data_IF_975720149473
#
_entry.id   IF_975720149473
#
_cell.length_a   1.000
_cell.length_b   1.000
_cell.length_c   1.000
_cell.angle_alpha   90.00
_cell.angle_beta   90.00
_cell.angle_gamma   90.00
#
_symmetry.space_group_name_H-M   'P 1'
#
loop_
_entity.id
_entity.type
_entity.pdbx_description
1 polymer ?
#
# COMPACT_ATOMS: atom_id res chain seq x y z
N UNK A 1 3.88 58.67 -9.49
CA UNK A 1 3.20 57.73 -9.75
C UNK A 1 3.04 56.62 -8.70
N UNK A 2 2.73 56.03 -7.43
CA UNK A 2 2.55 55.68 -6.49
C UNK A 2 2.13 54.32 -6.98
N UNK A 3 2.21 52.98 -6.99
CA UNK A 3 2.51 51.70 -7.10
C UNK A 3 0.84 51.10 -5.95
N UNK A 4 -0.72 50.73 -6.10
CA UNK A 4 -0.95 50.44 -4.78
C UNK A 4 -0.56 49.06 -5.15
N UNK A 5 -0.90 48.88 -3.22
CA UNK A 5 -0.26 47.41 -2.68
C UNK A 5 -1.40 46.55 -3.43
N UNK A 6 -0.99 45.25 -3.78
CA UNK A 6 -1.62 44.06 -4.37
C UNK A 6 -2.35 43.88 -2.77
N UNK A 7 -4.31 43.36 -3.03
CA UNK A 7 -5.08 42.60 -2.22
C UNK A 7 -4.29 41.46 -1.28
N UNK A 8 -4.20 41.28 0.35
CA UNK A 8 -4.08 39.89 0.74
C UNK A 8 -5.25 38.95 0.88
N UNK A 9 -4.74 37.82 0.10
CA UNK A 9 -5.72 36.67 0.15
C UNK A 9 -5.67 36.48 1.84
N UNK A 10 -7.37 36.49 2.07
CA UNK A 10 -8.11 36.02 3.16
C UNK A 10 -8.07 34.79 3.27
N UNK A 11 -7.53 34.06 4.33
CA UNK A 11 -7.75 32.53 4.74
C UNK A 11 -9.06 32.34 4.77
N UNK A 12 -9.41 31.22 3.72
CA UNK A 12 -10.37 30.42 3.56
C UNK A 12 -11.16 29.76 5.08
N UNK A 13 -12.12 30.61 5.36
CA UNK A 13 -12.52 29.85 6.85
C UNK A 13 -12.70 28.23 6.33
N UNK A 14 -12.56 27.01 6.68
CA UNK A 14 -12.74 26.01 6.41
C UNK A 14 -14.34 25.96 7.11
N UNK A 15 -15.57 25.35 6.26
CA UNK A 15 -16.74 24.82 6.67
C UNK A 15 -16.93 24.00 7.50
N UNK A 16 -17.43 24.02 8.66
CA UNK A 16 -17.60 22.79 9.57
C UNK A 16 -18.27 21.69 9.05
N UNK A 17 -17.87 20.37 8.99
CA UNK A 17 -18.04 18.97 8.51
C UNK A 17 -19.46 19.17 8.81
N UNK A 18 -19.96 18.42 8.30
CA UNK A 18 -21.58 17.97 8.98
C UNK A 18 -20.77 16.84 10.42
N UNK A 19 -21.92 16.93 11.45
CA UNK A 19 -21.52 16.06 12.67
C UNK A 19 -21.92 14.47 12.31
N UNK A 20 -21.02 13.62 12.47
CA UNK A 20 -21.35 12.56 12.35
C UNK A 20 -21.85 11.97 13.57
N UNK A 21 -23.51 11.13 13.25
CA UNK A 21 -24.03 10.58 14.36
C UNK A 21 -23.35 10.21 15.43
N UNK A 22 -23.65 10.62 16.51
CA UNK A 22 -23.25 10.03 18.00
C UNK A 22 -23.02 8.60 17.52
N UNK A 23 -22.36 7.57 17.57
CA UNK A 23 -22.69 5.69 17.72
C UNK A 23 -22.38 6.10 19.68
N UNK A 24 -23.13 5.26 19.92
CA UNK A 24 -23.01 5.23 21.79
C UNK A 24 -21.83 4.25 21.72
N UNK A 25 -21.04 4.75 22.86
CA UNK A 25 -19.80 3.97 22.96
C UNK A 25 -19.90 2.31 23.08
N UNK A 26 -19.42 1.73 21.95
CA UNK A 26 -19.90 -0.18 21.93
C UNK A 26 -19.65 -0.79 23.26
N UNK A 27 -20.82 -1.63 23.64
CA UNK A 27 -20.06 -2.57 25.03
C UNK A 27 -18.84 -3.31 24.89
N UNK A 28 -18.22 -3.37 26.00
CA UNK A 28 -17.31 -4.08 26.36
C UNK A 28 -17.38 -5.26 25.07
N UNK A 29 -16.40 -5.88 24.77
CA UNK A 29 -16.34 -7.11 23.97
C UNK A 29 -16.71 -8.43 24.46
N UNK A 30 -18.47 -8.70 24.15
CA UNK A 30 -19.22 -9.66 25.00
C UNK A 30 -18.22 -11.21 24.34
N UNK A 31 -18.28 -12.30 24.68
CA UNK A 31 -18.10 -13.70 23.94
C UNK A 31 -18.72 -13.39 22.59
N UNK A 32 -17.24 -14.20 21.85
CA UNK A 32 -18.22 -13.81 20.36
C UNK A 32 -19.09 -14.30 19.92
N UNK A 33 -19.49 -14.59 18.45
CA UNK A 33 -20.95 -13.89 18.26
C UNK A 33 -21.68 -14.86 18.48
N UNK A 34 -22.51 -15.16 19.44
CA UNK A 34 -23.32 -16.48 19.73
C UNK A 34 -24.44 -16.64 18.56
N UNK A 35 -24.60 -17.82 18.70
CA UNK A 35 -25.47 -18.04 17.51
C UNK A 35 -26.96 -17.10 16.95
N UNK A 36 -27.08 -16.04 15.92
CA UNK A 36 -28.03 -15.44 15.33
C UNK A 36 -29.61 -16.09 15.51
N UNK A 37 -30.21 -15.99 16.90
CA UNK A 37 -31.33 -16.34 16.29
C UNK A 37 -31.65 -16.73 15.18
N UNK A 38 -32.19 -18.02 14.75
CA UNK A 38 -33.11 -18.19 13.37
C UNK A 38 -32.25 -18.32 12.32
N UNK A 39 -30.90 -18.04 12.58
CA UNK A 39 -29.85 -18.55 11.15
C UNK A 39 -28.62 -19.07 11.95
N UNK A 40 -28.46 -20.05 10.96
CA UNK A 40 -27.57 -21.36 10.95
C UNK A 40 -27.03 -21.76 9.96
N UNK A 41 -25.67 -22.23 9.67
CA UNK A 41 -24.90 -22.66 8.55
C UNK A 41 -23.58 -22.44 8.87
N UNK A 42 -22.93 -23.29 8.29
CA UNK A 42 -20.89 -22.65 8.38
C UNK A 42 -20.77 -21.37 8.24
N UNK A 43 -21.03 -20.04 8.10
CA UNK A 43 -20.90 -18.89 8.10
C UNK A 43 -20.93 -18.34 9.41
N UNK A 44 -22.17 -18.84 10.32
CA UNK A 44 -22.29 -18.31 11.52
C UNK A 44 -22.16 -19.44 12.64
N UNK A 45 -21.48 -20.55 12.52
CA UNK A 45 -20.97 -21.25 13.49
C UNK A 45 -19.71 -21.10 14.34
N UNK A 46 -19.23 -20.02 14.31
CA UNK A 46 -17.93 -19.55 14.60
C UNK A 46 -16.42 -19.70 13.79
N UNK A 47 -16.62 -20.54 13.27
CA UNK A 47 -15.27 -20.82 12.46
C UNK A 47 -14.78 -19.46 11.61
N UNK A 48 -15.25 -18.77 11.39
CA UNK A 48 -15.17 -17.73 11.01
C UNK A 48 -15.78 -16.10 11.59
N UNK A 49 -15.46 -16.17 12.67
CA UNK A 49 -15.31 -15.48 13.56
C UNK A 49 -14.07 -14.27 13.41
N UNK A 50 -14.21 -13.28 13.92
CA UNK A 50 -12.78 -12.11 14.45
C UNK A 50 -12.03 -13.00 15.18
N UNK A 51 -10.83 -12.74 15.05
CA UNK A 51 -9.55 -13.74 15.53
C UNK A 51 -9.44 -12.62 16.44
N UNK A 52 -9.42 -12.66 17.73
CA UNK A 52 -9.03 -11.77 18.91
C UNK A 52 -7.48 -11.81 18.56
N UNK A 53 -7.21 -10.24 18.91
CA UNK A 53 -5.72 -9.85 18.77
C UNK A 53 -5.24 -8.50 19.24
N UNK A 54 -4.38 -8.02 20.01
CA UNK A 54 -3.88 -6.82 20.52
C UNK A 54 -3.61 -5.68 19.75
N UNK A 55 -2.97 -4.92 20.24
CA UNK A 55 -3.06 -3.09 19.52
C UNK A 55 -2.41 -3.71 18.11
N UNK A 56 -2.43 -2.69 17.47
CA UNK A 56 -1.71 -2.92 16.25
C UNK A 56 -1.99 -3.83 15.09
N UNK A 57 -1.15 -3.96 14.10
CA UNK A 57 -1.50 -4.94 12.81
C UNK A 57 -1.77 -6.16 13.34
N UNK A 58 -2.44 -7.11 12.45
CA UNK A 58 -2.63 -8.75 13.10
C UNK A 58 -3.33 -9.32 11.61
N UNK A 59 -2.99 -10.46 11.50
CA UNK A 59 -3.76 -11.47 10.18
C UNK A 59 -5.06 -12.01 10.31
N UNK A 60 -6.53 -11.80 10.20
CA UNK A 60 -7.41 -12.55 10.46
C UNK A 60 -7.59 -13.72 9.89
N UNK A 61 -6.94 -13.19 8.53
CA UNK A 61 -6.64 -14.87 7.67
C UNK A 61 -5.07 -14.08 6.63
N UNK A 62 -4.65 -15.17 5.65
CA UNK A 62 -4.00 -14.90 4.61
C UNK A 62 -3.42 -13.79 3.86
N UNK A 63 -4.97 -13.26 3.82
CA UNK A 63 -5.60 -12.05 2.92
C UNK A 63 -6.13 -11.04 3.36
N UNK A 64 -6.38 -10.91 4.85
CA UNK A 64 -6.98 -9.79 5.64
C UNK A 64 -6.28 -9.35 6.60
N UNK A 65 -5.95 -8.04 6.63
CA UNK A 65 -5.21 -7.34 7.75
C UNK A 65 -6.46 -6.75 8.86
N UNK A 66 -6.20 -6.75 9.83
CA UNK A 66 -7.05 -6.46 10.96
C UNK A 66 -6.11 -5.44 11.90
N UNK A 67 -6.01 -3.96 11.84
CA UNK A 67 -5.85 -2.88 12.47
C UNK A 67 -6.46 -2.57 13.72
N UNK A 68 -5.79 -2.87 14.93
CA UNK A 68 -6.70 -2.24 16.24
C UNK A 68 -6.00 -1.09 16.22
N UNK A 69 -6.77 0.00 16.16
CA UNK A 69 -6.20 0.94 16.30
C UNK A 69 -5.48 1.23 18.42
N UNK A 70 -4.02 1.83 18.32
CA UNK A 70 -3.46 2.32 19.21
C UNK A 70 -2.87 3.36 19.09
N UNK A 71 -2.31 3.73 17.66
CA UNK A 71 -1.77 4.42 17.23
C UNK A 71 -2.08 4.98 15.56
N UNK A 72 -2.69 6.43 15.30
CA UNK A 72 -2.35 6.52 13.94
C UNK A 72 -1.78 5.72 12.89
N UNK A 73 -2.26 5.13 12.09
CA UNK A 73 -1.75 4.53 10.78
C UNK A 73 -2.09 5.43 9.43
N UNK A 74 -1.21 4.97 8.39
CA UNK A 74 -1.41 5.40 6.79
C UNK A 74 -2.25 4.27 5.97
N UNK A 75 -2.89 3.98 5.12
CA UNK A 75 -3.64 3.29 4.67
C UNK A 75 -3.31 3.20 3.26
N UNK A 76 -3.67 2.63 2.10
CA UNK A 76 -4.08 2.62 0.82
C UNK A 76 -5.30 3.25 0.56
N UNK A 77 -5.80 4.12 0.13
CA UNK A 77 -7.45 4.22 -0.18
C UNK A 77 -7.67 3.12 -1.47
N UNK A 78 -9.01 2.98 -0.84
CA UNK A 78 -10.06 2.02 -1.06
C UNK A 78 -9.42 1.02 -0.88
N UNK A 79 -8.72 0.42 0.10
CA UNK A 79 -8.32 -0.81 0.71
C UNK A 79 -9.26 -1.09 1.99
N UNK A 80 -9.88 -0.19 2.25
CA UNK A 80 -10.61 -0.71 3.49
C UNK A 80 -11.69 -1.38 3.12
N UNK A 81 -12.02 -2.85 3.69
CA UNK A 81 -13.15 -3.42 3.63
C UNK A 81 -14.21 -3.59 4.78
N UNK A 82 -13.86 -2.63 6.10
CA UNK A 82 -14.54 -2.91 7.19
C UNK A 82 -14.29 -1.95 8.21
N UNK A 83 -14.94 -1.78 9.10
CA UNK A 83 -14.36 -0.55 10.38
C UNK A 83 -15.64 -0.86 11.14
N UNK A 84 -14.75 -1.46 12.77
CA UNK A 84 -16.28 -1.06 13.93
C UNK A 84 -15.16 -0.62 15.31
N UNK A 85 -16.10 0.80 15.73
CA UNK A 85 -15.44 1.32 16.67
C UNK A 85 -15.77 2.97 16.33
N UNK A 86 -14.95 4.01 16.64
CA UNK A 86 -15.14 5.47 16.46
C UNK A 86 -13.87 5.34 15.60
N UNK A 87 -13.66 5.07 14.44
CA UNK A 87 -12.99 5.47 13.28
C UNK A 87 -13.08 6.99 12.61
N UNK A 88 -11.89 7.76 12.18
CA UNK A 88 -11.79 8.42 11.85
C UNK A 88 -11.00 8.59 9.92
N UNK A 89 -10.91 8.70 9.20
CA UNK A 89 -10.42 8.39 7.95
C UNK A 89 -10.17 9.84 7.47
N UNK A 90 -9.12 10.16 7.19
CA UNK A 90 -8.32 11.75 6.67
C UNK A 90 -7.75 11.21 5.21
N UNK A 91 -8.35 12.01 4.54
CA UNK A 91 -7.74 11.47 3.40
C UNK A 91 -6.16 12.93 3.12
N UNK A 92 -4.96 12.25 3.10
CA UNK A 92 -3.67 12.52 2.58
C UNK A 92 -3.54 12.94 1.21
N UNK A 93 -4.04 14.27 0.92
CA UNK A 93 -3.70 14.49 -0.57
C UNK A 93 -4.34 16.14 -0.73
N UNK A 94 -3.44 16.97 -0.94
CA UNK A 94 -3.75 18.33 -1.25
C UNK A 94 -4.91 18.58 -2.36
N UNK A 95 -6.20 19.46 -2.19
CA UNK A 95 -7.20 19.85 -2.76
C UNK A 95 -7.39 19.14 -3.93
N UNK A 96 -8.78 18.89 -4.20
CA UNK A 96 -9.22 18.42 -5.84
C UNK A 96 -8.81 18.35 -7.07
N UNK A 97 -7.69 19.20 -7.27
CA UNK A 97 -6.98 19.54 -8.25
C UNK A 97 -5.65 19.04 -8.43
N UNK A 98 -5.19 19.01 -7.69
CA UNK A 98 -4.00 18.02 -6.97
C UNK A 98 -4.11 16.22 -7.31
N UNK A 99 -5.35 15.87 -6.53
CA UNK A 99 -5.89 14.50 -6.78
C UNK A 99 -6.53 14.34 -7.85
N UNK A 100 -6.37 15.16 -9.16
CA UNK A 100 -6.91 14.64 -10.26
C UNK A 100 -6.39 14.16 -11.68
N UNK A 101 -5.00 15.10 -10.68
CA UNK A 101 -3.68 15.22 -11.48
C UNK A 101 -2.86 13.73 -11.77
N UNK A 102 -3.03 13.63 -10.15
CA UNK A 102 -2.32 12.53 -9.80
C UNK A 102 -3.04 10.83 -9.60
N UNK A 103 -3.93 11.08 -10.36
CA UNK A 103 -4.90 9.75 -10.77
C UNK A 103 -5.13 10.11 -12.37
N UNK A 104 -4.83 10.67 -12.98
CA UNK A 104 -4.60 11.01 -14.49
C UNK A 104 -2.94 10.38 -15.09
N UNK A 105 -2.40 10.64 -13.86
CA UNK A 105 -0.50 10.48 -14.51
C UNK A 105 -0.20 9.11 -13.67
N UNK A 106 -1.06 7.99 -12.99
CA UNK A 106 -0.87 6.86 -12.85
C UNK A 106 0.46 7.32 -11.55
N UNK A 107 0.81 8.58 -10.96
CA UNK A 107 1.96 8.75 -10.07
C UNK A 107 1.54 8.86 -8.88
N UNK A 108 1.89 7.90 -8.26
CA UNK A 108 1.27 7.94 -6.66
C UNK A 108 0.50 6.75 -5.79
N UNK A 109 0.74 6.39 -4.92
CA UNK A 109 -0.03 5.67 -3.97
C UNK A 109 -0.83 6.96 -2.91
N UNK A 110 -2.22 6.35 -3.55
CA UNK A 110 -3.08 7.52 -2.75
C UNK A 110 -3.34 6.54 -1.33
N UNK A 111 -3.08 7.73 -0.19
CA UNK A 111 -2.99 7.29 0.62
C UNK A 111 -4.20 8.10 2.46
N UNK A 112 -4.90 7.71 2.74
CA UNK A 112 -5.32 7.99 4.00
C UNK A 112 -5.02 8.14 5.01
N UNK A 113 -4.88 8.74 6.10
CA UNK A 113 -4.32 8.68 7.36
C UNK A 113 -5.80 7.91 8.15
N UNK A 114 -5.53 7.01 9.01
CA UNK A 114 -6.42 6.37 9.92
C UNK A 114 -6.16 6.67 11.53
N UNK A 115 -7.26 7.27 12.47
CA UNK A 115 -7.40 7.24 13.85
C UNK A 115 -8.57 7.21 14.12
N UNK A 116 -7.99 7.10 15.69
CA UNK A 116 -9.50 7.25 16.68
C UNK A 116 -9.48 5.77 17.34
N UNK A 117 -10.86 5.22 17.71
CA UNK A 117 -10.56 3.77 18.57
C UNK A 117 -11.27 2.78 18.11
N UNK A 118 -10.85 1.75 17.75
CA UNK A 118 -11.34 0.72 17.02
C UNK A 118 -10.66 -0.48 16.14
N UNK A 119 -11.20 -1.43 15.59
CA UNK A 119 -11.00 -2.35 14.46
C UNK A 119 -10.80 -1.69 13.26
N UNK A 120 -9.63 -1.81 12.29
CA UNK A 120 -10.19 -1.61 10.64
C UNK A 120 -9.34 -2.96 10.13
N UNK A 121 -10.00 -2.89 9.03
CA UNK A 121 -9.73 -4.59 8.25
C UNK A 121 -9.45 -3.86 6.97
N UNK A 122 -8.67 -4.52 6.11
CA UNK A 122 -7.75 -3.92 5.12
C UNK A 122 -7.28 -5.34 4.10
N UNK A 123 -7.57 -4.90 2.63
CA UNK A 123 -7.85 -6.03 2.14
C UNK A 123 -7.22 -5.44 0.50
N UNK A 124 -6.57 -5.84 -0.47
CA UNK A 124 -6.81 -5.43 -1.74
C UNK A 124 -6.89 -6.61 -2.77
N UNK A 125 -8.15 -7.12 -3.67
CA UNK A 125 -8.01 -7.80 -4.39
C UNK A 125 -8.04 -9.20 -3.84
N UNK A 126 -7.97 -9.43 -2.40
CA UNK A 126 -7.49 -10.72 -2.72
C UNK A 126 -6.07 -11.45 -2.31
N UNK A 127 -5.42 -10.47 -2.56
CA UNK A 127 -3.81 -10.28 -2.74
C UNK A 127 -3.51 -11.51 -0.85
N UNK A 128 -2.20 -11.49 -0.82
CA UNK A 128 -1.32 -12.26 0.34
C UNK A 128 -1.27 -11.13 1.11
N UNK A 129 -1.25 -11.16 2.42
CA UNK A 129 -0.81 -9.71 2.71
C UNK A 129 0.39 -10.33 3.81
N UNK A 130 1.35 -9.54 4.25
CA UNK A 130 2.44 -9.80 4.69
C UNK A 130 2.36 -8.39 6.01
N UNK A 131 3.04 -8.76 7.21
CA UNK A 131 3.34 -7.85 7.80
C UNK A 131 4.88 -7.53 8.20
N UNK A 132 5.41 -6.64 8.23
CA UNK A 132 7.23 -6.14 8.52
C UNK A 132 6.82 -5.51 9.34
N UNK A 133 8.06 -5.67 10.50
CA UNK A 133 8.20 -4.67 11.21
C UNK A 133 9.65 -4.07 11.18
N UNK A 134 10.02 -2.77 11.15
CA UNK A 134 10.82 -2.29 11.00
C UNK A 134 11.37 -1.80 12.23
N UNK A 135 13.28 -1.73 12.83
CA UNK A 135 13.64 -1.48 13.88
C UNK A 135 14.87 -0.80 14.02
N UNK A 136 14.75 0.70 13.56
CA UNK A 136 15.59 1.18 13.29
C UNK A 136 16.40 1.06 11.79
N UNK A 137 15.92 0.86 10.58
CA UNK A 137 15.80 -0.18 9.44
C UNK A 137 14.50 1.04 8.42
N UNK A 138 14.83 0.51 7.47
CA UNK A 138 14.26 0.88 6.11
C UNK A 138 13.79 0.03 5.06
N UNK A 139 13.03 0.18 4.24
CA UNK A 139 12.70 -0.74 2.68
C UNK A 139 11.97 0.35 1.99
N UNK A 140 12.19 -0.13 0.74
CA UNK A 140 12.03 0.31 -0.69
C UNK A 140 10.74 -0.64 -0.58
N UNK A 141 9.47 0.09 -0.90
CA UNK A 141 8.20 -0.97 -1.82
C UNK A 141 7.64 -0.40 -2.73
N UNK A 142 7.52 -1.41 -3.57
CA UNK A 142 6.67 -0.84 -4.73
C UNK A 142 5.81 -0.20 -4.56
N UNK A 143 5.03 0.65 -5.21
CA UNK A 143 3.99 1.62 -4.47
C UNK A 143 2.35 0.76 -4.94
N UNK A 144 2.45 -0.50 -5.39
CA UNK A 144 1.63 -1.26 -5.70
C UNK A 144 1.26 -1.91 -4.94
N UNK A 145 2.21 -1.83 -4.20
CA UNK A 145 2.03 -3.45 -2.50
C UNK A 145 1.80 -2.97 -1.44
N UNK A 146 1.75 -1.46 -1.55
CA UNK A 146 1.75 -1.00 -0.10
C UNK A 146 -0.10 -1.12 0.52
N UNK A 147 -0.14 -1.62 1.76
CA UNK A 147 -1.52 -1.38 2.10
C UNK A 147 -1.69 -0.35 2.80
N UNK A 148 -0.59 -0.78 3.91
CA UNK A 148 -0.98 0.06 5.44
C UNK A 148 0.57 0.45 6.20
N UNK A 149 0.90 1.21 6.72
CA UNK A 149 1.90 1.31 7.47
C UNK A 149 1.77 2.36 8.99
N UNK A 150 2.69 2.54 10.01
CA UNK A 150 2.19 2.96 11.02
C UNK A 150 2.72 4.79 10.89
N UNK A 151 1.80 5.56 10.78
CA UNK A 151 2.07 7.07 10.63
C UNK A 151 3.20 7.26 11.04
N UNK A 152 4.16 7.07 11.99
CA UNK A 152 5.36 7.65 12.77
C UNK A 152 6.63 7.31 11.84
N UNK A 153 6.53 6.35 11.03
CA UNK A 153 7.85 6.26 9.88
C UNK A 153 7.45 7.75 9.00
N UNK A 154 8.96 7.57 8.76
CA UNK A 154 9.67 8.59 7.77
C UNK A 154 8.93 7.67 6.20
N UNK A 155 8.27 8.96 5.32
CA UNK A 155 7.88 8.29 4.04
C UNK A 155 8.36 8.70 3.36
N UNK A 156 8.53 8.58 1.99
CA UNK A 156 8.89 9.22 0.78
C UNK A 156 8.13 8.14 -0.49
N UNK A 157 7.75 9.08 -1.67
CA UNK A 157 7.75 8.88 -2.58
C UNK A 157 8.54 8.90 -3.91
N UNK A 158 8.85 7.54 -3.98
CA UNK A 158 10.49 7.80 -5.26
C UNK A 158 10.11 7.25 -6.59
N UNK A 159 10.43 7.35 -7.78
CA UNK A 159 10.85 6.76 -8.86
C UNK A 159 12.56 6.15 -8.87
N UNK A 160 12.40 4.23 -9.26
CA UNK A 160 13.71 3.94 -9.24
C UNK A 160 14.32 4.36 -10.24
N UNK A 161 16.09 5.08 -9.99
CA UNK A 161 16.43 5.98 -11.19
C UNK A 161 16.34 5.03 -12.39
N UNK A 162 16.56 5.46 -13.51
CA UNK A 162 16.47 5.72 -14.67
C UNK A 162 15.27 4.91 -15.45
N UNK A 163 14.32 5.06 -14.92
CA UNK A 163 12.84 4.28 -14.90
C UNK A 163 12.81 5.93 -16.25
N UNK A 164 12.18 5.25 -17.42
CA UNK A 164 11.44 6.69 -18.49
C UNK A 164 9.93 6.09 -18.13
N UNK A 165 8.81 6.85 -17.87
CA UNK A 165 7.59 7.32 -17.85
C UNK A 165 7.04 6.17 -19.11
N UNK A 166 7.88 5.99 -20.09
CA UNK A 166 7.40 4.60 -21.40
C UNK A 166 7.84 3.24 -20.31
N UNK A 167 8.38 3.44 -19.60
CA UNK A 167 8.70 1.52 -18.79
C UNK A 167 7.71 1.50 -17.80
N UNK A 168 6.41 2.07 -17.83
CA UNK A 168 5.18 1.91 -16.71
C UNK A 168 6.28 2.60 -15.10
N UNK A 169 6.88 3.82 -15.59
CA UNK A 169 7.36 3.97 -14.32
C UNK A 169 7.50 3.26 -12.58
N UNK A 170 8.04 2.80 -12.19
CA UNK A 170 8.43 2.09 -11.58
C UNK A 170 8.59 3.05 -10.40
N UNK A 171 7.06 3.30 -9.52
CA UNK A 171 7.12 4.65 -8.08
C UNK A 171 7.43 3.13 -6.85
N UNK A 172 8.35 3.64 -5.86
CA UNK A 172 8.54 3.17 -4.85
C UNK A 172 8.31 4.05 -3.65
N UNK A 173 7.74 3.59 -2.68
CA UNK A 173 7.38 4.16 -1.31
C UNK A 173 8.66 3.26 -0.38
N UNK A 174 9.81 4.58 0.02
CA UNK A 174 10.93 4.33 1.12
C UNK A 174 10.00 4.79 2.42
N UNK A 175 10.26 3.91 3.43
CA UNK A 175 9.67 3.79 4.59
C UNK A 175 11.32 4.11 5.58
N UNK A 176 11.41 4.23 6.32
CA UNK A 176 12.47 4.13 7.59
C UNK A 176 11.74 4.64 8.83
N UNK A 177 12.83 3.93 10.04
CA UNK A 177 12.43 4.11 11.44
C UNK A 177 11.79 3.19 11.97
N UNK A 178 10.85 3.30 12.77
CA UNK A 178 10.82 1.98 13.99
C UNK A 178 8.79 1.73 13.47
N UNK A 179 8.52 0.99 13.39
CA UNK A 179 7.25 0.48 13.30
C UNK A 179 6.56 -0.25 12.54
N UNK A 180 5.57 -1.17 12.02
CA UNK A 180 5.27 -1.54 11.24
C UNK A 180 5.10 -1.45 9.70
N UNK A 181 4.87 -2.22 8.61
CA UNK A 181 4.26 -2.20 7.28
C UNK A 181 3.61 -3.19 6.97
N UNK A 182 2.40 -3.48 6.48
CA UNK A 182 1.96 -4.42 5.99
C UNK A 182 1.57 -3.83 4.53
N UNK A 183 2.37 -4.84 3.33
CA UNK A 183 2.01 -5.28 2.09
C UNK A 183 1.59 -6.47 1.64
N UNK A 184 1.06 -6.28 0.19
CA UNK A 184 0.56 -7.50 -0.77
C UNK A 184 1.13 -7.97 -1.82
N UNK A 185 0.86 -8.69 -1.99
CA UNK A 185 1.53 -10.14 -3.02
C UNK A 185 0.23 -10.84 -3.67
N UNK A 186 0.83 -10.92 -5.03
CA UNK A 186 -0.28 -11.63 -6.19
C UNK A 186 0.65 -13.25 -5.87
N UNK A 187 0.02 -13.88 -5.45
CA UNK A 187 0.87 -15.38 -4.68
C UNK A 187 2.25 -15.62 -3.51
N UNK A 188 2.27 -16.45 -3.68
CA UNK A 188 3.14 -16.61 -2.15
C UNK A 188 4.70 -15.67 -3.19
N UNK A 189 5.56 -15.01 -2.28
CA UNK A 189 6.59 -14.50 -3.02
C UNK A 189 7.73 -15.24 -2.10
N UNK A 190 8.98 -14.58 -2.93
CA UNK A 190 10.22 -15.27 -2.96
C UNK A 190 11.04 -13.96 -2.17
N UNK A 191 12.29 -14.34 -1.27
CA UNK A 191 13.00 -13.08 -0.75
C UNK A 191 14.82 -14.18 -1.24
N UNK A 192 14.84 -12.66 -2.51
CA UNK A 192 16.01 -13.23 -2.75
C UNK A 192 17.34 -12.52 -1.91
N UNK A 193 18.40 -12.90 -1.73
CA UNK A 193 19.98 -12.79 -1.37
C UNK A 193 20.50 -12.05 -1.70
N UNK A 194 20.32 -10.41 -2.17
CA UNK A 194 20.54 -9.65 -3.45
C UNK A 194 22.45 -9.99 -3.09
N UNK A 195 23.19 -10.18 -1.40
CA UNK A 195 24.61 -10.44 -1.02
C UNK A 195 25.02 -11.50 -1.56
N UNK A 196 24.51 -12.21 -2.13
CA UNK A 196 24.65 -13.97 -2.52
C UNK A 196 25.12 -13.63 -3.98
N UNK A 197 24.54 -12.99 -4.99
CA UNK A 197 24.73 -13.55 -6.53
C UNK A 197 24.03 -11.89 -6.89
N UNK A 198 24.64 -11.22 -8.09
CA UNK A 198 23.67 -10.25 -8.69
C UNK A 198 22.51 -10.46 -9.07
N UNK A 199 21.18 -9.62 -8.59
CA UNK A 199 20.16 -10.14 -8.47
C UNK A 199 19.41 -9.04 -9.52
N UNK A 200 18.62 -9.69 -10.39
CA UNK A 200 17.85 -9.35 -11.66
C UNK A 200 16.11 -9.49 -11.53
N UNK A 201 15.68 -8.27 -11.17
CA UNK A 201 14.16 -9.04 -11.41
C UNK A 201 13.01 -8.24 -12.05
N UNK A 202 12.08 -8.59 -12.82
CA UNK A 202 11.39 -8.13 -13.43
C UNK A 202 10.03 -6.78 -12.69
N UNK A 203 10.47 -5.71 -13.62
CA UNK A 203 9.46 -4.20 -13.19
C UNK A 203 8.14 -4.76 -12.75
N UNK A 204 7.42 -5.66 -12.50
CA UNK A 204 5.86 -5.62 -12.18
C UNK A 204 6.03 -7.20 -10.92
N UNK A 205 7.32 -7.90 -10.96
CA UNK A 205 7.55 -8.82 -10.30
C UNK A 205 7.62 -8.18 -9.18
N UNK A 206 8.73 -7.21 -8.71
CA UNK A 206 9.15 -6.61 -7.79
C UNK A 206 7.77 -5.91 -6.57
N UNK A 207 8.42 -6.41 -5.41
CA UNK A 207 7.81 -5.90 -4.48
C UNK A 207 8.13 -5.43 -3.65
N UNK A 208 9.33 -5.42 -2.95
CA UNK A 208 10.13 -4.62 -2.05
C UNK A 208 11.65 -4.91 -1.83
N UNK A 209 12.50 -4.06 -1.43
CA UNK A 209 13.88 -4.26 -1.22
C UNK A 209 14.29 -3.62 -0.48
N UNK A 210 15.73 -3.89 0.27
CA UNK A 210 16.26 -3.45 1.17
C UNK A 210 16.98 -1.81 0.72
N UNK A 211 16.87 -1.21 1.22
CA UNK A 211 17.03 0.24 0.99
C UNK A 211 18.68 0.72 0.65
N UNK A 212 19.27 -0.07 1.08
CA UNK A 212 20.47 0.15 0.73
C UNK A 212 21.31 -0.63 -0.06
N UNK A 213 20.16 -1.20 -1.32
CA UNK A 213 20.98 -1.56 -2.68
C UNK A 213 20.55 -1.01 -3.90
N UNK A 214 21.61 -0.67 -3.96
CA UNK A 214 21.93 0.30 -5.61
C UNK A 214 20.86 -0.23 -6.52
N UNK A 215 20.12 0.25 -7.02
CA UNK A 215 19.42 -0.06 -8.57
C UNK A 215 19.42 0.17 -9.33
N UNK A 216 19.31 -0.25 -10.65
CA UNK A 216 19.87 0.27 -11.66
C UNK A 216 18.44 -0.09 -12.65
N UNK A 217 17.77 0.48 -13.84
CA UNK A 217 16.99 -0.13 -14.80
C UNK A 217 17.76 -0.49 -15.91
N UNK A 218 17.79 -1.74 -16.14
CA UNK A 218 18.29 -2.52 -17.17
C UNK A 218 17.01 -2.48 -18.49
N UNK A 219 17.73 -2.20 -19.85
CA UNK A 219 16.74 -2.46 -20.62
C UNK A 219 17.26 -3.69 -21.56
N UNK A 220 16.80 -4.73 -21.58
CA UNK A 220 17.04 -6.08 -22.14
C UNK A 220 16.61 -5.46 -23.87
N UNK A 221 17.46 -5.29 -24.51
CA UNK A 221 17.32 -5.49 -26.20
C UNK A 221 17.97 -6.46 -26.73
N UNK A 222 17.70 -7.64 -26.31
CA UNK A 222 18.20 -8.88 -27.41
C UNK A 222 17.19 -8.98 -28.61
N UNK A 223 18.68 -8.84 -29.37
CA UNK A 223 18.28 -8.38 -31.17
C UNK A 223 17.21 -9.40 -31.63
N UNK A 224 16.55 -10.68 -30.91
CA UNK A 224 15.65 -10.86 -31.44
C UNK A 224 14.23 -10.32 -31.29
N UNK A 225 14.21 -9.72 -30.37
CA UNK A 225 13.00 -8.55 -29.84
C UNK A 225 12.54 -7.77 -31.16
N UNK A 226 13.22 -7.21 -32.18
CA UNK A 226 13.04 -6.61 -33.40
C UNK A 226 12.04 -7.57 -34.00
N UNK A 227 12.10 -8.85 -34.25
CA UNK A 227 11.40 -9.44 -34.83
C UNK A 227 9.85 -10.29 -34.42
N UNK A 228 8.92 -9.23 -34.09
CA UNK A 228 7.38 -9.44 -33.79
C UNK A 228 6.99 -10.82 -32.88
N UNK A 229 7.69 -10.98 -32.20
CA UNK A 229 7.99 -12.29 -30.71
C UNK A 229 8.64 -11.45 -29.90
N UNK A 230 7.76 -9.86 -28.83
CA UNK A 230 8.44 -9.28 -27.91
C UNK A 230 7.48 -10.48 -26.82
N UNK A 231 8.68 -10.63 -25.86
CA UNK A 231 8.42 -11.06 -24.44
C UNK A 231 8.49 -9.78 -24.05
N UNK A 232 7.35 -9.98 -22.66
CA UNK A 232 6.78 -8.81 -22.40
C UNK A 232 8.00 -8.19 -21.20
N UNK A 233 9.10 -9.07 -20.94
CA UNK A 233 10.20 -8.51 -20.13
C UNK A 233 11.34 -7.64 -20.50
N UNK A 234 10.88 -6.07 -21.20
CA UNK A 234 11.45 -5.28 -21.92
C UNK A 234 12.25 -4.42 -20.50
N UNK A 235 12.08 -4.52 -19.49
CA UNK A 235 12.41 -3.78 -18.19
C UNK A 235 12.76 -4.68 -17.40
N UNK A 236 14.21 -4.83 -16.63
CA UNK A 236 14.96 -5.51 -15.44
C UNK A 236 15.26 -4.45 -15.11
N UNK A 237 14.86 -4.49 -13.35
CA UNK A 237 15.79 -3.74 -12.36
C UNK A 237 16.64 -4.97 -11.53
N UNK A 238 18.10 -4.36 -11.83
CA UNK A 238 19.24 -5.18 -10.96
C UNK A 238 19.66 -4.63 -9.88
N UNK A 239 19.81 -5.02 -8.92
CA UNK A 239 19.88 -4.87 -7.37
C UNK A 239 21.42 -5.38 -7.15
N UNK A 240 22.41 -4.53 -6.25
CA UNK A 240 23.77 -4.82 -6.22
C UNK A 240 23.75 -4.25 -4.48
N UNK A 241 24.36 -5.09 -3.85
CA UNK A 241 24.89 -4.80 -2.72
C UNK A 241 24.28 -5.59 -1.41
N UNK A 242 24.61 -5.25 0.05
CA UNK A 242 24.22 -6.10 1.00
C UNK A 242 22.76 -5.51 1.13
N UNK A 243 21.69 -7.00 1.40
CA UNK A 243 20.32 -6.79 1.40
C UNK A 243 19.30 -8.02 0.66
N UNK A 244 18.13 -7.33 0.56
CA UNK A 244 17.20 -8.55 -0.05
C UNK A 244 16.15 -7.98 -0.99
N UNK A 245 15.91 -9.11 -1.76
CA UNK A 245 14.83 -8.28 -2.94
C UNK A 245 13.43 -9.61 -3.07
N UNK A 246 12.25 -8.75 -2.70
CA UNK A 246 11.09 -9.78 -2.21
C UNK A 246 10.19 -9.77 -3.48
N UNK A 247 9.99 -10.92 -4.34
CA UNK A 247 9.74 -10.66 -5.85
C UNK A 247 7.97 -12.12 -5.71
N UNK A 248 7.63 -11.58 -6.04
CA UNK A 248 5.73 -12.30 -6.56
C UNK A 248 6.03 -13.31 -7.55
N UNK A 249 5.25 -14.74 -7.85
CA UNK A 249 5.32 -15.14 -8.69
C UNK A 249 4.42 -14.29 -9.93
N UNK A 250 3.41 -13.35 -9.60
CA UNK A 250 2.63 -12.59 -10.78
C UNK A 250 3.56 -11.72 -11.59
N UNK A 251 3.13 -11.20 -12.51
CA UNK A 251 4.00 -10.06 -13.69
C UNK A 251 2.54 -9.21 -13.92
N UNK A 252 1.47 -9.31 -12.79
CA UNK A 252 0.52 -7.83 -13.30
C UNK A 252 -0.35 -8.83 -14.42
N UNK A 253 -1.47 -7.81 -14.78
CA UNK A 253 -2.74 -8.19 -15.54
C UNK A 253 -2.26 -7.96 -16.89
N UNK A 254 -2.32 -9.41 -17.20
CA UNK A 254 -2.27 -9.43 -18.87
C UNK A 254 -2.82 -8.20 -19.61
N UNK A 255 -1.96 -7.44 -20.58
CA UNK A 255 -2.44 -6.76 -21.31
C UNK A 255 -3.60 -7.29 -22.78
N UNK A 256 -4.96 -8.04 -22.87
CA UNK A 256 -5.38 -8.25 -24.20
C UNK A 256 -4.63 -7.56 -25.20
N UNK A 257 -4.47 -8.29 -26.61
CA UNK A 257 -3.39 -7.71 -27.72
C UNK A 257 -4.40 -6.98 -27.99
N UNK A 258 -4.60 -5.62 -28.12
CA UNK A 258 -5.28 -4.73 -29.17
C UNK A 258 -5.83 -5.66 -30.23
N UNK A 259 -6.90 -6.20 -30.60
CA UNK A 259 -7.66 -6.48 -31.91
C UNK A 259 -7.76 -5.15 -32.21
N UNK A 260 -7.32 -4.91 -34.02
CA UNK A 260 -7.59 -3.83 -34.54
C UNK A 260 -8.33 -4.62 -35.78
#
# INVERSE_FOLDING_TARGET
>A
MAEAPAPVAQPYAAEPYPAQPQYAAAPAAGPGPSAMPGISGDLVDGRFSEKEAGVGPSLQNNRLLRVRIGEPFMARQGAMVAYQGQVVFAYQGGGAGKFLKKALTGEGLSLMRVEGAGDVFLANAAEHVHILHLNNSGISINGAHVLAFSAGLDWNIERVKGGSIAAGGLFNTTLRGNGWVAITTDGEPVVLNAAEAPTFADTQAIVAWSIELQTSINKSFTAGSLIGRGSGEAFQVSFGGQGFVIVQPSEGAIVPPHTH
#
